data_IF_002456868408
#
_entry.id   IF_002456868408
#
_cell.length_a   1.000
_cell.length_b   1.000
_cell.length_c   1.000
_cell.angle_alpha   90.00
_cell.angle_beta   90.00
_cell.angle_gamma   90.00
#
_symmetry.space_group_name_H-M   'P 1'
#
loop_
_entity.id
_entity.type
_entity.pdbx_description
1 polymer ?
#
# COMPACT_ATOMS: atom_id res chain seq x y z
N UNK A 1 46.63 2.43 -41.75
CA UNK A 1 45.03 2.42 -41.00
C UNK A 1 43.97 2.95 -41.65
N UNK A 2 43.09 1.22 -42.80
CA UNK A 2 42.09 2.04 -42.85
C UNK A 2 40.90 2.07 -41.75
N UNK A 3 40.25 3.21 -41.61
CA UNK A 3 38.85 3.48 -40.25
C UNK A 3 37.62 3.26 -41.52
N UNK A 4 36.81 2.41 -41.67
CA UNK A 4 35.35 2.07 -42.19
C UNK A 4 34.19 2.80 -41.34
N UNK A 5 34.43 3.97 -41.56
CA UNK A 5 33.22 4.44 -40.73
C UNK A 5 32.15 4.35 -41.57
N UNK A 6 31.50 3.78 -41.69
CA UNK A 6 30.12 3.26 -42.01
C UNK A 6 29.18 3.88 -41.16
N UNK A 7 28.54 5.24 -41.54
CA UNK A 7 27.93 5.86 -40.80
C UNK A 7 26.32 5.30 -41.03
N UNK A 8 25.60 5.66 -39.86
CA UNK A 8 24.44 4.91 -39.52
C UNK A 8 23.09 5.72 -40.95
N UNK A 9 22.61 5.08 -41.01
CA UNK A 9 21.20 5.64 -42.47
C UNK A 9 20.17 6.09 -42.00
N UNK A 10 19.96 7.14 -42.43
CA UNK A 10 18.56 7.87 -41.81
C UNK A 10 17.30 6.73 -41.59
N UNK A 11 17.08 6.11 -42.75
CA UNK A 11 16.13 5.05 -42.65
C UNK A 11 16.21 3.91 -41.64
N UNK A 12 17.23 3.58 -41.02
CA UNK A 12 17.72 2.63 -39.95
C UNK A 12 17.48 3.29 -38.47
N UNK A 13 17.59 4.79 -38.86
CA UNK A 13 16.76 5.35 -37.16
C UNK A 13 15.39 5.63 -37.18
N UNK A 14 14.51 5.66 -38.94
CA UNK A 14 13.46 6.09 -38.96
C UNK A 14 12.54 4.42 -38.58
N UNK A 15 13.01 3.68 -39.04
CA UNK A 15 12.11 2.24 -39.39
C UNK A 15 12.27 2.16 -37.39
N UNK A 16 13.44 1.95 -36.49
CA UNK A 16 13.90 2.08 -35.57
C UNK A 16 12.89 2.92 -34.13
N UNK A 17 12.59 3.95 -34.82
CA UNK A 17 11.44 5.24 -34.10
C UNK A 17 10.44 4.26 -34.49
N UNK A 18 9.67 4.23 -35.16
CA UNK A 18 8.55 3.57 -35.75
C UNK A 18 8.39 2.54 -34.85
N UNK A 19 9.49 1.41 -34.97
CA UNK A 19 8.91 0.09 -33.97
C UNK A 19 9.03 0.53 -33.25
N UNK A 20 9.41 1.49 -32.20
CA UNK A 20 9.88 1.82 -30.49
C UNK A 20 8.18 2.56 -30.24
N UNK A 21 7.73 3.46 -31.55
CA UNK A 21 6.61 3.61 -31.17
C UNK A 21 5.08 2.99 -31.02
N UNK A 22 4.81 2.11 -31.80
CA UNK A 22 4.47 1.03 -31.88
C UNK A 22 4.12 -0.13 -30.07
N UNK A 23 5.44 0.18 -30.54
CA UNK A 23 5.63 -0.64 -28.88
C UNK A 23 5.35 0.04 -27.59
N UNK A 24 5.76 1.56 -28.01
CA UNK A 24 5.42 2.52 -26.28
C UNK A 24 4.11 2.48 -26.17
N UNK A 25 3.51 2.38 -27.69
CA UNK A 25 2.08 3.19 -27.71
C UNK A 25 1.37 2.10 -27.04
N UNK A 26 1.80 0.44 -27.40
CA UNK A 26 0.61 -0.62 -26.58
C UNK A 26 0.93 -1.05 -25.06
N UNK A 27 2.39 -0.37 -24.44
CA UNK A 27 2.72 -0.93 -23.17
C UNK A 27 2.35 0.27 -22.44
N UNK A 28 2.13 1.69 -23.06
CA UNK A 28 2.04 2.49 -21.48
C UNK A 28 0.75 2.37 -21.19
N UNK A 29 -0.15 2.42 -21.61
CA UNK A 29 -1.35 1.78 -20.71
C UNK A 29 -1.31 0.52 -19.69
N UNK A 30 -0.74 -0.91 -20.14
CA UNK A 30 -0.80 -1.88 -19.17
C UNK A 30 0.22 -1.48 -18.20
N UNK A 31 1.31 -0.59 -18.05
CA UNK A 31 2.23 -0.27 -17.19
C UNK A 31 1.23 0.78 -16.04
N UNK A 32 0.48 1.82 -16.28
CA UNK A 32 -0.24 2.01 -15.30
C UNK A 32 -1.01 1.29 -14.23
N UNK A 33 -1.88 0.27 -15.32
CA UNK A 33 -2.57 -0.80 -14.75
C UNK A 33 -1.82 -1.35 -13.69
N UNK A 34 -0.41 -2.31 -14.74
CA UNK A 34 0.61 -2.90 -13.54
C UNK A 34 0.74 -2.22 -12.21
N UNK A 35 0.78 -0.48 -11.95
CA UNK A 35 1.19 0.01 -11.01
C UNK A 35 0.31 0.44 -10.32
N UNK A 36 -0.99 0.53 -10.33
CA UNK A 36 -1.76 0.63 -9.61
C UNK A 36 -1.89 -0.45 -8.82
N UNK A 37 -2.00 -1.97 -9.62
CA UNK A 37 -2.10 -3.54 -8.63
C UNK A 37 -1.12 -3.26 -8.08
N UNK A 38 0.40 -2.88 -7.82
CA UNK A 38 0.62 -3.06 -7.35
C UNK A 38 1.28 -2.75 -6.11
N UNK A 39 0.65 -1.31 -6.10
CA UNK A 39 0.23 -0.44 -5.03
C UNK A 39 -0.50 -1.24 -4.15
N UNK A 40 -1.66 -1.72 -4.80
CA UNK A 40 -3.32 -2.39 -4.00
C UNK A 40 -2.39 -3.61 -3.19
N UNK A 41 -1.84 -4.44 -3.90
CA UNK A 41 -1.09 -5.73 -3.64
C UNK A 41 -0.31 -5.31 -1.94
N UNK A 42 0.79 -4.19 -1.79
CA UNK A 42 1.54 -3.82 -1.34
C UNK A 42 0.18 -3.33 -0.01
N UNK A 43 -0.45 -2.48 -0.14
CA UNK A 43 -1.28 -2.00 0.90
C UNK A 43 -2.13 -3.33 1.36
N UNK A 44 -2.53 -4.08 0.64
CA UNK A 44 -3.31 -5.91 0.74
C UNK A 44 -2.40 -6.47 1.83
N UNK A 45 -1.07 -6.65 1.77
CA UNK A 45 0.13 -7.12 2.33
C UNK A 45 0.61 -6.75 3.97
N UNK A 46 0.51 -4.92 4.14
CA UNK A 46 0.33 -4.40 5.05
C UNK A 46 -1.07 -4.23 6.02
N UNK A 47 -2.03 -4.44 5.67
CA UNK A 47 -3.28 -4.88 5.90
C UNK A 47 -3.18 -6.29 6.53
N UNK A 48 -2.64 -7.25 5.82
CA UNK A 48 -2.64 -8.44 6.14
C UNK A 48 -1.77 -8.52 7.50
N UNK A 49 -0.53 -8.27 7.55
CA UNK A 49 0.27 -7.84 8.51
C UNK A 49 -0.30 -7.31 9.86
N UNK A 50 -1.31 -6.34 9.21
CA UNK A 50 -1.59 -5.42 10.87
C UNK A 50 -2.59 -6.26 11.36
N UNK A 51 -3.38 -7.44 10.41
CA UNK A 51 -4.51 -8.04 10.89
C UNK A 51 -3.98 -9.21 11.96
N UNK A 52 -2.75 -9.89 11.48
CA UNK A 52 -2.01 -10.77 12.19
C UNK A 52 -1.25 -10.12 13.67
N UNK A 53 -0.58 -9.14 13.64
CA UNK A 53 -0.57 -8.41 14.82
C UNK A 53 -1.88 -7.78 15.78
N UNK A 54 -2.62 -8.09 15.36
CA UNK A 54 -4.04 -8.04 16.19
C UNK A 54 -4.13 -9.35 17.11
N UNK A 55 -4.47 -10.36 15.73
CA UNK A 55 -4.88 -11.27 16.71
C UNK A 55 -3.38 -12.32 17.54
N UNK A 56 -1.75 -11.82 17.59
CA UNK A 56 -0.85 -11.71 17.97
C UNK A 56 -1.00 -11.00 19.67
N UNK A 57 -1.52 -9.72 19.27
CA UNK A 57 -1.95 -8.83 20.91
C UNK A 57 -2.95 -9.65 21.12
N UNK A 58 -3.85 -9.48 20.64
CA UNK A 58 -4.83 -10.26 21.38
C UNK A 58 -4.58 -11.59 22.14
N UNK A 59 -4.05 -12.92 21.91
CA UNK A 59 -3.39 -13.80 22.51
C UNK A 59 -2.36 -13.39 23.31
N UNK A 60 -1.72 -12.37 23.48
CA UNK A 60 -1.03 -11.72 24.37
C UNK A 60 -1.88 -11.08 25.74
N UNK A 61 -3.21 -10.64 24.94
CA UNK A 61 -3.93 -10.32 26.13
C UNK A 61 -4.79 -11.47 26.89
N UNK A 62 -5.09 -12.81 26.57
CA UNK A 62 -5.82 -13.81 26.94
C UNK A 62 -4.62 -14.27 28.28
N UNK A 63 -3.36 -14.11 27.93
CA UNK A 63 -2.14 -14.65 28.65
C UNK A 63 -2.26 -13.64 30.04
N UNK A 64 -2.34 -12.69 29.56
CA UNK A 64 -2.01 -11.12 30.96
C UNK A 64 -3.59 -11.23 31.88
N UNK A 65 -4.62 -11.19 30.99
CA UNK A 65 -6.06 -10.82 31.76
C UNK A 65 -7.41 -11.74 31.60
N UNK A 66 -6.64 -13.06 31.10
CA UNK A 66 -7.64 -14.59 30.89
C UNK A 66 -8.54 -14.04 29.96
N UNK A 67 -8.60 -12.75 28.96
CA UNK A 67 -9.49 -12.12 28.12
C UNK A 67 -8.83 -12.18 26.63
N UNK A 68 -9.57 -12.70 25.45
CA UNK A 68 -9.39 -11.85 24.38
C UNK A 68 -9.48 -10.27 24.13
N UNK A 69 -8.50 -9.65 23.96
CA UNK A 69 -8.77 -8.42 23.44
C UNK A 69 -8.54 -7.92 22.65
N UNK A 70 -9.10 -6.62 21.76
CA UNK A 70 -8.01 -5.78 20.89
C UNK A 70 -8.20 -4.35 21.26
N UNK A 71 -6.90 -3.73 20.85
CA UNK A 71 -6.68 -2.06 21.04
C UNK A 71 -7.91 -1.36 20.80
N UNK A 72 -8.61 -0.68 21.71
CA UNK A 72 -9.51 0.28 21.28
C UNK A 72 -8.69 1.79 20.54
N UNK A 73 -9.82 1.92 19.48
CA UNK A 73 -9.00 2.70 18.56
C UNK A 73 -9.09 4.27 18.95
N UNK A 74 -9.87 4.58 19.97
CA UNK A 74 -10.10 5.80 20.82
C UNK A 74 -8.78 5.93 22.02
N UNK A 75 -8.37 4.62 22.08
CA UNK A 75 -7.71 4.81 23.03
C UNK A 75 -5.93 5.03 23.07
N UNK A 76 -5.52 4.22 22.23
CA UNK A 76 -4.21 4.16 21.75
C UNK A 76 -3.70 4.30 20.03
N UNK A 77 -2.34 4.46 19.39
CA UNK A 77 -1.96 3.91 18.40
C UNK A 77 -2.29 2.79 17.67
N UNK A 78 -3.08 2.48 17.35
CA UNK A 78 -2.90 0.62 17.58
C UNK A 78 -2.27 0.14 16.18
N UNK A 79 -1.59 0.96 15.41
CA UNK A 79 -0.59 0.54 14.29
C UNK A 79 0.68 0.16 15.41
N UNK A 80 1.03 1.07 16.14
CA UNK A 80 1.97 1.10 17.08
C UNK A 80 2.27 -0.22 17.84
N UNK A 81 1.01 -0.51 18.33
CA UNK A 81 1.29 -1.43 19.47
C UNK A 81 1.47 -3.03 18.34
N UNK A 82 0.37 -3.42 17.27
CA UNK A 82 0.30 -4.15 16.01
C UNK A 82 1.34 -4.32 15.16
N UNK A 83 2.24 -3.13 15.10
CA UNK A 83 3.14 -3.34 13.66
C UNK A 83 4.45 -2.70 13.95
N UNK A 84 5.71 -3.27 14.44
CA UNK A 84 6.46 -2.90 14.43
C UNK A 84 7.74 -2.86 13.72
N UNK A 85 8.51 -2.52 12.96
CA UNK A 85 7.97 -1.16 12.67
C UNK A 85 6.86 -0.87 12.13
N UNK A 86 6.15 0.45 11.99
CA UNK A 86 5.26 1.25 11.43
C UNK A 86 5.80 1.32 10.18
N UNK A 87 5.43 1.44 8.93
CA UNK A 87 6.06 1.88 7.31
C UNK A 87 5.75 3.09 7.85
N UNK A 88 6.84 4.66 7.14
CA UNK A 88 6.76 6.03 7.69
C UNK A 88 5.55 6.65 6.84
N UNK A 89 4.80 5.77 5.86
CA UNK A 89 3.50 6.67 5.40
C UNK A 89 2.74 5.97 5.65
N UNK A 90 2.78 5.07 6.64
CA UNK A 90 1.48 4.84 7.10
C UNK A 90 1.34 5.32 8.83
N UNK A 91 0.04 5.83 9.05
CA UNK A 91 -0.51 6.28 10.23
C UNK A 91 -1.62 5.78 10.80
N UNK A 92 -2.16 6.24 12.05
CA UNK A 92 -3.19 5.86 12.62
C UNK A 92 -3.88 6.99 12.93
N UNK A 93 -5.22 7.29 12.82
CA UNK A 93 -6.17 8.24 13.84
C UNK A 93 -6.79 7.61 14.26
N UNK A 94 -6.52 7.97 15.93
CA UNK A 94 -7.38 7.97 17.30
C UNK A 94 -8.29 8.64 17.01
N UNK A 95 -9.55 8.14 16.92
CA UNK A 95 -11.10 8.89 16.87
C UNK A 95 -11.85 7.49 17.56
N UNK A 96 -13.20 8.01 17.83
CA UNK A 96 -14.14 7.01 18.12
C UNK A 96 -14.01 5.63 17.37
N UNK A 97 -14.09 5.79 16.01
CA UNK A 97 -14.17 4.58 15.04
C UNK A 97 -12.50 5.02 14.46
N UNK A 98 -11.38 4.26 14.44
CA UNK A 98 -9.75 4.56 14.25
C UNK A 98 -9.80 4.52 12.69
N UNK A 99 -8.70 5.19 12.16
CA UNK A 99 -8.43 5.58 11.23
C UNK A 99 -7.12 5.41 10.86
N UNK A 100 -6.87 3.77 9.56
CA UNK A 100 -5.68 3.58 9.39
C UNK A 100 -5.78 4.20 8.14
N UNK A 101 -4.48 5.15 7.71
CA UNK A 101 -4.28 5.84 6.63
C UNK A 101 -2.67 5.34 6.47
N UNK A 102 -2.98 5.51 4.91
CA UNK A 102 -1.74 4.89 4.08
C UNK A 102 -1.62 6.42 3.11
N UNK A 103 -0.54 7.00 2.95
CA UNK A 103 -0.11 8.48 2.54
C UNK A 103 1.00 8.07 1.36
N UNK A 104 0.38 8.46 0.10
CA UNK A 104 1.09 8.11 -1.56
C UNK A 104 1.65 10.09 -1.99
N UNK A 105 2.10 10.48 -2.97
CA UNK A 105 2.77 11.25 -3.15
C UNK A 105 1.14 12.27 -3.76
N UNK A 106 0.53 11.30 -4.51
CA UNK A 106 -0.62 11.49 -5.42
C UNK A 106 -2.35 11.56 -4.40
N UNK A 107 -2.53 10.70 -3.33
CA UNK A 107 -3.37 10.63 -2.55
C UNK A 107 -2.63 9.92 -1.34
N UNK A 108 -4.48 10.04 -0.42
CA UNK A 108 -4.39 9.32 0.85
C UNK A 108 -5.14 8.02 0.46
N UNK A 109 -4.96 6.72 1.41
CA UNK A 109 -5.50 5.42 1.22
C UNK A 109 -6.00 5.26 2.69
N UNK A 110 -7.42 5.10 3.05
CA UNK A 110 -7.75 5.03 4.48
C UNK A 110 -8.52 3.31 4.61
N UNK A 111 -8.58 3.07 5.44
CA UNK A 111 -9.45 2.15 6.18
C UNK A 111 -9.50 2.28 7.79
N UNK A 112 -11.13 2.26 7.46
CA UNK A 112 -12.05 2.05 9.48
C UNK A 112 -11.57 0.93 9.75
N UNK A 113 -10.91 1.30 11.32
CA UNK A 113 -10.54 0.33 12.22
C UNK A 113 -11.70 0.72 13.08
N UNK A 114 -12.77 -0.69 13.85
CA UNK A 114 -13.27 -0.67 14.76
C UNK A 114 -13.28 -1.82 15.49
N UNK A 115 -13.19 -1.38 17.23
CA UNK A 115 -12.99 -2.53 17.95
C UNK A 115 -14.13 -2.54 18.82
N UNK A 116 -15.34 -3.43 18.73
CA UNK A 116 -16.49 -3.47 19.78
C UNK A 116 -16.33 -4.40 20.98
N UNK A 117 -16.57 -3.80 22.06
CA UNK A 117 -16.41 -4.63 23.65
C UNK A 117 -14.65 -5.09 23.82
N UNK A 118 -14.33 -4.71 23.09
CA UNK A 118 -12.80 -5.13 23.29
C UNK A 118 -12.97 -6.86 22.33
N UNK A 119 -13.57 -7.54 22.21
CA UNK A 119 -13.26 -8.92 21.88
C UNK A 119 -13.45 -9.11 20.77
N UNK A 120 -13.74 -8.25 19.80
CA UNK A 120 -13.78 -8.34 18.36
C UNK A 120 -13.50 -7.03 17.49
N UNK A 121 -12.61 -7.09 16.57
CA UNK A 121 -12.07 -5.88 15.65
C UNK A 121 -12.55 -6.34 13.63
N UNK A 122 -12.62 -4.95 13.39
CA UNK A 122 -12.98 -4.91 11.84
C UNK A 122 -12.38 -3.74 11.44
N UNK A 123 -11.71 -4.57 10.03
CA UNK A 123 -10.92 -3.47 9.04
C UNK A 123 -12.02 -3.44 8.10
N UNK A 124 -12.34 -2.06 7.78
CA UNK A 124 -13.13 -1.47 7.33
C UNK A 124 -12.78 -1.52 5.37
N UNK A 125 -13.52 -0.96 4.27
CA UNK A 125 -12.93 -1.06 2.83
C UNK A 125 -12.35 -0.37 2.57
N UNK A 126 -11.67 -0.40 1.69
CA UNK A 126 -10.33 0.69 1.47
C UNK A 126 -10.95 1.97 0.88
N UNK A 127 -10.59 3.05 1.07
CA UNK A 127 -11.02 4.43 0.26
C UNK A 127 -10.38 5.27 -0.04
N UNK A 128 -10.24 5.59 -1.07
CA UNK A 128 -9.03 6.42 -2.00
C UNK A 128 -9.65 7.85 -1.31
N UNK A 129 -8.78 9.17 -1.10
CA UNK A 129 -8.98 10.10 -1.18
C UNK A 129 -7.77 11.08 -1.48
N UNK A 130 -8.26 11.59 -2.81
CA UNK A 130 -7.34 12.89 -3.94
C UNK A 130 -6.46 13.81 -2.31
N UNK A 131 -5.37 13.92 -2.71
CA UNK A 131 -5.29 15.31 -1.93
C UNK A 131 -5.39 16.58 -2.57
N UNK A 132 -5.58 17.72 -1.68
CA UNK A 132 -6.05 18.87 -2.34
C UNK A 132 -5.14 18.97 -3.19
#
# INVERSE_FOLDING_TARGET
>A
MNRNSKGFTLIELVTVIAILGVLAAMTVPKFFALQAKARFEVEAQIIGSIKAGLETYAANQIVKFGSKSYPKASSVDVLAEVLNPVPADWTFAQNATGTIKHSRSDSNVTWTYVSTGGDTYTIGTRTPVIKP
#
